data_IF_261875746464
#
_entry.id   IF_261875746464
#
_cell.length_a   1.000
_cell.length_b   1.000
_cell.length_c   1.000
_cell.angle_alpha   90.00
_cell.angle_beta   90.00
_cell.angle_gamma   90.00
#
_symmetry.space_group_name_H-M   'P 1'
#
loop_
_entity.id
_entity.type
_entity.pdbx_description
1 polymer ?
#
# COMPACT_ATOMS: atom_id res chain seq x y z
N UNK A 1 -29.73 2.96 16.13
CA UNK A 1 -28.43 2.86 15.69
C UNK A 1 -27.39 3.27 16.66
N UNK A 2 -26.29 2.99 16.32
CA UNK A 2 -25.34 2.94 17.26
C UNK A 2 -25.00 4.69 17.67
N UNK A 3 -24.56 4.82 19.20
CA UNK A 3 -24.32 5.92 19.54
C UNK A 3 -22.41 6.15 19.10
N UNK A 4 -22.07 7.22 19.26
CA UNK A 4 -20.52 7.65 18.53
C UNK A 4 -19.00 6.47 19.55
N UNK A 5 -19.77 6.06 20.48
CA UNK A 5 -18.86 5.23 21.96
C UNK A 5 -19.13 3.96 21.44
N UNK A 6 -20.43 3.44 20.73
CA UNK A 6 -21.03 2.21 20.72
C UNK A 6 -20.38 1.83 19.07
N UNK A 7 -20.36 3.04 18.13
CA UNK A 7 -19.70 2.81 16.84
C UNK A 7 -17.69 2.46 17.45
N UNK A 8 -17.28 3.25 18.03
CA UNK A 8 -15.92 3.44 18.23
C UNK A 8 -15.79 1.99 18.87
N UNK A 9 -16.64 1.07 19.65
CA UNK A 9 -15.88 -0.20 20.04
C UNK A 9 -16.26 -1.24 19.01
N UNK A 10 -17.65 -0.93 18.89
CA UNK A 10 -17.58 -2.19 17.25
C UNK A 10 -16.45 -2.21 16.45
N UNK A 11 -16.11 -0.70 16.04
CA UNK A 11 -14.58 -0.41 15.37
C UNK A 11 -13.74 -1.36 15.87
N UNK A 12 -13.27 -1.39 16.89
CA UNK A 12 -11.68 -1.85 17.55
C UNK A 12 -12.35 -3.13 17.59
N UNK A 13 -13.40 -3.78 18.07
CA UNK A 13 -13.56 -5.06 17.82
C UNK A 13 -13.81 -5.27 16.47
N UNK A 14 -14.04 -4.89 15.33
CA UNK A 14 -13.46 -5.73 14.05
C UNK A 14 -12.17 -5.63 13.43
N UNK A 15 -11.29 -4.05 14.14
CA UNK A 15 -10.10 -4.80 14.21
C UNK A 15 -9.36 -5.70 14.38
N UNK A 16 -10.04 -6.62 15.83
CA UNK A 16 -9.50 -7.31 16.50
C UNK A 16 -9.76 -8.86 15.29
N UNK A 17 -11.33 -8.65 14.74
CA UNK A 17 -11.62 -9.67 14.28
C UNK A 17 -10.43 -9.57 12.45
N UNK A 18 -10.43 -8.54 11.72
CA UNK A 18 -9.63 -8.62 11.01
C UNK A 18 -7.47 -9.33 11.18
N UNK A 19 -7.57 -9.00 12.30
CA UNK A 19 -6.30 -9.74 12.97
C UNK A 19 -6.48 -10.58 12.99
N UNK A 20 -7.48 -11.31 13.63
CA UNK A 20 -7.27 -13.04 13.63
C UNK A 20 -7.42 -13.33 12.20
N UNK A 21 -8.23 -13.07 11.09
CA UNK A 21 -7.91 -13.07 9.95
C UNK A 21 -6.55 -13.20 8.78
N UNK A 22 -5.38 -12.61 10.09
CA UNK A 22 -4.31 -11.96 9.42
C UNK A 22 -4.62 -11.12 8.12
N UNK A 23 -4.90 -10.30 7.99
CA UNK A 23 -5.57 -9.26 7.49
C UNK A 23 -3.78 -8.19 7.82
N UNK A 24 -3.09 -7.67 6.77
CA UNK A 24 -1.91 -7.09 6.63
C UNK A 24 -2.35 -5.84 7.56
N UNK A 25 -1.36 -5.25 8.71
CA UNK A 25 -1.66 -4.39 8.88
C UNK A 25 -1.74 -2.82 8.40
N UNK A 26 -1.38 -2.71 7.10
CA UNK A 26 -1.79 -1.47 6.24
C UNK A 26 -3.33 -1.63 5.61
N UNK A 27 -3.28 -3.32 5.94
CA UNK A 27 -5.28 -3.30 5.31
C UNK A 27 -5.82 -2.44 6.27
N UNK A 28 -5.37 -3.10 7.46
CA UNK A 28 -6.31 -2.46 8.56
C UNK A 28 -6.21 -0.94 8.73
N UNK A 29 -5.00 -0.41 8.76
CA UNK A 29 -4.93 1.02 8.92
C UNK A 29 -5.46 1.74 7.80
N UNK A 30 -6.00 1.14 6.20
CA UNK A 30 -6.71 1.79 5.27
C UNK A 30 -7.66 1.69 6.08
N UNK A 31 -8.39 0.77 6.23
CA UNK A 31 -9.81 0.53 6.54
C UNK A 31 -9.94 1.47 7.65
N UNK A 32 -9.77 1.60 9.21
CA UNK A 32 -9.35 2.46 9.88
C UNK A 32 -9.87 4.00 9.44
N UNK A 33 -8.89 4.16 8.30
CA UNK A 33 -8.96 5.74 7.91
C UNK A 33 -9.92 6.39 7.72
N UNK A 34 -10.76 5.49 6.95
CA UNK A 34 -12.25 5.45 6.33
C UNK A 34 -13.62 5.77 7.55
N UNK A 35 -12.91 4.55 8.66
CA UNK A 35 -14.25 4.90 9.53
C UNK A 35 -13.75 5.80 10.84
N UNK A 36 -12.93 6.24 11.02
CA UNK A 36 -12.52 7.39 11.46
C UNK A 36 -12.70 8.64 10.67
N UNK A 37 -12.72 9.03 9.39
CA UNK A 37 -13.04 9.82 8.35
C UNK A 37 -14.60 9.87 9.22
N UNK A 38 -15.43 8.87 8.89
CA UNK A 38 -16.53 9.12 9.34
C UNK A 38 -16.83 9.26 10.13
N UNK A 39 -16.80 8.65 11.52
CA UNK A 39 -17.05 8.97 12.68
C UNK A 39 -16.43 10.58 13.03
N UNK A 40 -15.64 11.28 12.53
CA UNK A 40 -14.84 12.46 12.73
C UNK A 40 -16.05 13.38 12.10
N UNK A 41 -16.66 12.90 10.90
CA UNK A 41 -17.42 14.02 10.36
C UNK A 41 -18.98 13.89 10.95
N UNK A 42 -19.57 12.81 11.25
CA UNK A 42 -20.75 12.86 12.02
C UNK A 42 -20.41 13.80 13.48
N UNK A 43 -19.51 13.72 14.45
CA UNK A 43 -18.76 14.70 15.90
C UNK A 43 -18.75 15.42 15.20
N UNK A 44 -18.59 16.24 14.17
CA UNK A 44 -18.21 17.89 13.41
C UNK A 44 -20.26 18.38 13.22
N UNK A 45 -20.40 17.60 13.25
CA UNK A 45 -22.08 17.65 13.02
C UNK A 45 -23.23 17.40 14.31
N UNK A 46 -22.27 17.41 15.24
CA UNK A 46 -22.97 16.76 16.50
C UNK A 46 -23.97 15.44 16.49
N UNK A 47 -23.76 14.70 15.00
CA UNK A 47 -24.58 14.16 14.65
C UNK A 47 -23.89 12.15 15.42
N UNK A 48 -24.75 11.25 15.50
CA UNK A 48 -24.27 9.59 15.58
C UNK A 48 -23.83 8.93 14.36
N UNK A 49 -22.79 8.03 14.44
CA UNK A 49 -22.82 7.40 13.24
C UNK A 49 -23.45 6.08 12.53
N UNK A 50 -24.83 7.00 12.17
CA UNK A 50 -25.96 6.46 11.54
C UNK A 50 -25.20 5.86 9.78
N UNK A 51 -25.27 3.91 10.22
CA UNK A 51 -24.52 3.43 8.88
C UNK A 51 -26.12 2.90 8.17
N UNK A 52 -26.67 4.45 7.48
CA UNK A 52 -27.43 4.22 6.87
C UNK A 52 -27.35 4.73 5.59
N UNK A 53 -27.96 4.37 3.99
CA UNK A 53 -27.77 5.04 3.08
C UNK A 53 -27.77 6.48 2.68
N UNK A 54 -28.15 7.11 3.21
CA UNK A 54 -28.20 8.86 3.14
C UNK A 54 -27.31 8.99 3.85
N UNK A 55 -27.02 8.99 5.23
CA UNK A 55 -26.11 9.52 6.18
C UNK A 55 -24.85 9.33 5.31
N UNK A 56 -24.18 8.09 5.00
CA UNK A 56 -23.03 7.72 4.25
C UNK A 56 -22.90 8.71 2.99
N UNK A 57 -23.71 8.57 2.10
CA UNK A 57 -24.02 9.56 0.92
C UNK A 57 -23.80 10.99 1.32
N UNK A 58 -24.18 11.39 2.14
CA UNK A 58 -23.84 12.73 2.84
C UNK A 58 -22.39 13.31 3.20
N UNK A 59 -21.92 11.84 4.02
CA UNK A 59 -20.38 12.10 4.32
C UNK A 59 -19.53 12.09 2.98
N UNK A 60 -19.68 11.08 1.91
CA UNK A 60 -19.12 11.04 0.90
C UNK A 60 -19.52 12.37 -0.09
N UNK A 61 -20.45 13.20 -0.32
CA UNK A 61 -20.63 13.90 -0.91
C UNK A 61 -19.54 15.12 -0.47
N UNK A 62 -19.83 15.41 1.17
CA UNK A 62 -19.42 16.44 1.92
C UNK A 62 -17.79 16.43 1.90
N UNK A 63 -17.22 15.36 1.73
CA UNK A 63 -15.91 14.87 1.67
C UNK A 63 -15.21 15.19 0.23
N UNK A 64 -16.07 15.25 -0.93
CA UNK A 64 -15.68 15.19 -2.59
C UNK A 64 -16.07 16.61 -2.52
N UNK A 65 -16.59 17.34 -2.10
CA UNK A 65 -16.64 18.84 -2.38
C UNK A 65 -15.76 19.83 -1.18
N UNK A 66 -14.84 19.09 -0.37
CA UNK A 66 -14.49 19.96 0.42
C UNK A 66 -13.29 20.88 -0.16
N UNK A 67 -12.58 21.86 -0.01
CA UNK A 67 -12.02 23.03 -0.83
C UNK A 67 -11.07 22.53 -1.29
N UNK A 68 -10.16 21.13 -0.86
CA UNK A 68 -8.47 20.60 -1.04
C UNK A 68 -9.02 19.46 -2.38
N UNK A 69 -10.12 19.34 -2.57
CA UNK A 69 -10.66 18.61 -3.60
C UNK A 69 -10.44 16.81 -3.10
N UNK A 70 -11.65 16.84 -2.00
CA UNK A 70 -11.76 15.16 -1.51
C UNK A 70 -11.46 14.26 -3.01
N UNK A 71 -10.78 13.30 -2.79
CA UNK A 71 -9.92 12.99 -4.54
C UNK A 71 -11.08 11.70 -4.39
N UNK A 72 -12.13 11.09 -6.00
CA UNK A 72 -13.02 10.02 -5.47
C UNK A 72 -12.44 9.32 -5.35
N UNK A 73 -10.87 8.75 -5.43
CA UNK A 73 -10.18 7.08 -5.15
C UNK A 73 -10.12 6.90 -3.80
N UNK A 74 -10.24 8.09 -2.59
CA UNK A 74 -10.07 8.21 -1.90
C UNK A 74 -11.84 7.95 -0.90
N UNK A 75 -12.48 8.84 -1.62
CA UNK A 75 -14.29 8.57 -1.40
C UNK A 75 -13.89 6.93 -1.52
N UNK A 76 -13.86 6.10 -2.80
CA UNK A 76 -14.24 5.09 -3.13
C UNK A 76 -13.76 4.35 -1.46
N UNK A 77 -12.40 4.39 -1.49
CA UNK A 77 -11.86 3.14 -0.24
C UNK A 77 -12.36 3.50 0.75
N UNK A 78 -13.08 4.57 1.17
CA UNK A 78 -13.75 5.33 2.47
C UNK A 78 -14.96 4.28 2.64
N UNK A 79 -15.89 4.69 2.04
CA UNK A 79 -17.16 3.88 1.22
C UNK A 79 -17.02 2.14 1.27
N UNK A 80 -16.13 1.93 0.63
CA UNK A 80 -15.10 0.25 0.93
C UNK A 80 -15.01 -0.11 2.30
N UNK A 81 -14.59 0.76 2.80
CA UNK A 81 -14.34 0.12 4.43
C UNK A 81 -15.52 0.18 5.18
N UNK A 82 -16.43 1.54 5.51
CA UNK A 82 -18.03 1.32 5.86
C UNK A 82 -18.43 0.37 5.10
N UNK A 83 -18.59 -0.13 4.14
CA UNK A 83 -19.53 -1.69 3.78
C UNK A 83 -18.87 -2.78 4.19
N UNK A 84 -17.75 -3.29 4.24
CA UNK A 84 -16.97 -3.94 4.99
C UNK A 84 -17.20 -3.74 6.69
N UNK A 85 -17.53 -3.08 7.29
CA UNK A 85 -17.46 -2.75 8.63
C UNK A 85 -19.03 -3.44 9.09
N UNK A 86 -20.18 -2.43 8.04
CA UNK A 86 -21.48 -2.44 7.94
C UNK A 86 -21.80 -4.49 7.68
N UNK A 87 -21.21 -4.98 6.91
CA UNK A 87 -21.30 -6.58 6.47
C UNK A 87 -20.59 -7.18 7.70
N UNK A 88 -20.26 -7.13 8.29
CA UNK A 88 -19.11 -7.38 9.75
C UNK A 88 -20.12 -7.42 10.51
N UNK A 89 -20.73 -6.08 11.29
CA UNK A 89 -21.97 -5.52 12.55
C UNK A 89 -23.11 -6.27 11.81
N UNK A 90 -23.67 -6.94 10.61
CA UNK A 90 -24.78 -7.69 10.17
C UNK A 90 -24.11 -8.68 10.36
N UNK A 91 -23.09 -9.49 10.26
CA UNK A 91 -23.35 -10.82 10.33
C UNK A 91 -22.89 -11.33 12.04
N UNK A 92 -22.03 -10.10 13.00
CA UNK A 92 -21.98 -10.58 14.29
C UNK A 92 -23.71 -10.13 14.65
N UNK A 93 -24.67 -10.07 14.44
CA UNK A 93 -25.75 -9.68 14.83
C UNK A 93 -26.12 -8.05 16.02
N UNK A 94 -24.85 -7.22 15.39
CA UNK A 94 -24.95 -6.11 15.59
C UNK A 94 -25.34 -4.86 15.47
N UNK A 95 -25.88 -5.38 13.58
CA UNK A 95 -27.17 -4.02 12.59
C UNK A 95 -27.97 -5.61 12.06
N UNK A 96 -29.38 -5.19 12.01
CA UNK A 96 -30.47 -6.16 11.84
C UNK A 96 -30.44 -6.50 10.46
N UNK A 97 -29.41 -5.04 9.11
CA UNK A 97 -29.56 -5.86 7.76
C UNK A 97 -28.25 -4.45 7.61
N UNK A 98 -28.13 -5.05 6.03
CA UNK A 98 -26.96 -3.96 5.78
C UNK A 98 -27.88 -2.85 4.70
N UNK A 99 -27.82 -1.63 5.25
CA UNK A 99 -28.49 -0.22 4.12
C UNK A 99 -27.70 0.28 3.41
N UNK A 100 -26.33 0.20 3.21
CA UNK A 100 -25.95 0.24 2.65
C UNK A 100 -25.28 0.04 1.12
N UNK A 101 -25.50 -1.60 1.24
CA UNK A 101 -24.98 -2.73 0.01
C UNK A 101 -25.58 -2.43 -1.22
N UNK A 102 -26.36 -1.32 -1.37
CA UNK A 102 -27.21 -0.27 -3.16
C UNK A 102 -26.50 0.91 -3.17
N UNK A 103 -25.38 1.14 -2.56
CA UNK A 103 -24.23 2.47 -2.90
C UNK A 103 -23.73 2.59 -3.91
N UNK A 104 -23.76 3.57 -4.84
CA UNK A 104 -23.02 3.81 -5.67
C UNK A 104 -21.48 4.07 -5.28
N UNK A 105 -20.47 3.47 -5.89
CA UNK A 105 -19.26 3.78 -6.07
C UNK A 105 -19.13 5.33 -6.29
N UNK A 106 -18.24 5.75 -5.67
CA UNK A 106 -17.75 7.67 -6.53
C UNK A 106 -17.09 7.11 -7.79
N UNK A 107 -17.09 7.88 -8.54
CA UNK A 107 -16.50 7.68 -10.07
C UNK A 107 -15.16 8.19 -10.01
N UNK A 108 -14.33 6.44 -10.26
CA UNK A 108 -12.82 6.95 -10.23
C UNK A 108 -12.37 7.29 -11.59
N UNK A 109 -11.93 8.36 -11.49
CA UNK A 109 -10.57 8.49 -13.18
C UNK A 109 -9.66 7.03 -13.11
N UNK A 110 -9.69 6.92 -14.29
CA UNK A 110 -8.45 6.28 -14.80
C UNK A 110 -7.50 6.98 -15.08
N UNK A 111 -6.52 6.99 -14.49
CA UNK A 111 -5.20 7.52 -14.18
C UNK A 111 -4.43 6.43 -14.95
N UNK A 112 -3.66 6.83 -16.23
CA UNK A 112 -2.97 6.05 -17.01
C UNK A 112 -1.16 6.28 -16.74
N UNK A 113 -0.51 5.70 -16.02
CA UNK A 113 0.76 6.62 -15.98
C UNK A 113 1.40 5.81 -17.12
N UNK A 114 2.42 6.66 -18.07
CA UNK A 114 3.05 5.91 -18.94
C UNK A 114 4.48 5.20 -18.30
N UNK A 115 4.66 4.10 -19.21
CA UNK A 115 5.82 3.06 -18.63
C UNK A 115 7.34 4.56 -18.85
N UNK A 116 8.33 4.28 -18.21
CA UNK A 116 9.65 5.21 -18.40
C UNK A 116 10.27 4.64 -19.45
N UNK A 117 11.07 6.12 -20.30
CA UNK A 117 11.23 5.52 -21.93
C UNK A 117 12.57 5.42 -20.98
N UNK A 118 13.69 4.95 -22.41
CA UNK A 118 14.72 4.61 -22.15
C UNK A 118 16.03 5.52 -21.94
N UNK A 119 15.87 6.38 -22.27
CA UNK A 119 16.33 8.13 -21.97
C UNK A 119 15.89 9.14 -20.29
N UNK A 120 14.62 8.73 -20.05
CA UNK A 120 14.10 8.91 -18.81
C UNK A 120 15.13 8.07 -17.84
N UNK A 121 15.41 7.14 -17.90
CA UNK A 121 16.19 5.74 -16.69
C UNK A 121 17.64 6.26 -17.09
N UNK A 122 17.81 6.37 -18.78
CA UNK A 122 19.60 7.16 -18.74
C UNK A 122 19.54 8.33 -17.72
N UNK A 123 18.77 9.02 -17.93
CA UNK A 123 18.63 10.72 -17.15
C UNK A 123 18.52 10.49 -16.16
N UNK A 124 18.00 9.46 -14.97
CA UNK A 124 17.97 9.85 -13.83
C UNK A 124 19.49 8.58 -13.61
N UNK A 125 19.66 7.87 -13.84
CA UNK A 125 21.37 6.53 -13.36
C UNK A 125 22.15 7.67 -13.77
N UNK A 126 22.40 9.09 -14.78
CA UNK A 126 23.14 9.60 -14.79
C UNK A 126 23.76 10.83 -13.91
N UNK A 127 22.56 10.47 -12.69
CA UNK A 127 22.70 11.50 -11.38
C UNK A 127 23.30 10.59 -10.39
N UNK A 128 23.57 9.65 -10.45
CA UNK A 128 23.98 8.54 -9.34
C UNK A 128 25.34 8.69 -9.93
N UNK A 129 25.93 9.10 -8.47
CA UNK A 129 27.16 8.83 -8.60
C UNK A 129 28.10 7.52 -8.32
N UNK A 130 29.32 7.50 -7.88
CA UNK A 130 30.35 6.41 -7.86
C UNK A 130 30.31 5.88 -6.44
N UNK A 131 29.73 6.45 -5.24
CA UNK A 131 29.36 6.36 -4.29
C UNK A 131 28.52 5.07 -3.80
N UNK A 132 28.80 4.24 -2.39
CA UNK A 132 28.01 3.65 -2.47
C UNK A 132 26.76 3.65 -2.65
N UNK A 133 25.96 4.94 -2.19
CA UNK A 133 24.98 5.00 -2.38
C UNK A 133 24.48 5.59 -3.87
N UNK A 134 24.69 6.30 -5.00
CA UNK A 134 25.11 6.24 -6.55
C UNK A 134 24.85 5.15 -6.90
N UNK A 135 26.13 3.94 -6.22
CA UNK A 135 25.63 2.77 -7.42
C UNK A 135 24.77 1.83 -6.25
N UNK A 136 24.35 1.66 -5.56
CA UNK A 136 22.94 1.56 -4.81
C UNK A 136 21.44 2.14 -5.86
N UNK A 137 21.48 3.19 -6.11
CA UNK A 137 20.40 3.83 -6.50
C UNK A 137 20.47 3.08 -8.04
N UNK A 138 21.74 3.36 -9.00
CA UNK A 138 21.73 2.57 -10.46
C UNK A 138 21.33 1.75 -10.44
N UNK A 139 22.09 0.50 -9.58
CA UNK A 139 20.92 -0.62 -9.37
C UNK A 139 19.99 -0.51 -9.05
N UNK A 140 19.44 -0.36 -8.27
CA UNK A 140 17.47 -0.32 -7.93
C UNK A 140 16.71 0.66 -8.97
N UNK A 141 17.34 1.46 -9.28
CA UNK A 141 16.71 2.08 -11.03
C UNK A 141 16.45 1.00 -11.72
N UNK A 142 17.72 0.52 -12.42
CA UNK A 142 17.75 -0.78 -13.50
C UNK A 142 16.45 -1.51 -12.95
N UNK A 143 16.56 -2.34 -11.73
CA UNK A 143 16.51 -3.45 -11.02
C UNK A 143 14.72 -3.24 -11.27
N UNK A 144 14.39 -1.87 -10.93
CA UNK A 144 12.70 -1.82 -10.45
C UNK A 144 12.23 -1.96 -11.97
N UNK A 145 13.06 -1.10 -13.32
CA UNK A 145 12.18 -1.06 -14.20
C UNK A 145 12.26 -2.20 -14.70
N UNK A 146 13.31 -3.47 -14.75
CA UNK A 146 13.37 -5.10 -15.68
C UNK A 146 12.10 -5.42 -15.19
N UNK A 147 12.22 -5.62 -13.79
CA UNK A 147 11.75 -6.61 -12.99
C UNK A 147 10.24 -6.24 -12.50
N UNK A 148 10.08 -5.04 -12.44
CA UNK A 148 8.49 -4.65 -12.42
C UNK A 148 7.83 -4.81 -11.09
N UNK A 149 9.04 -4.92 -9.63
CA UNK A 149 8.78 -5.35 -8.48
C UNK A 149 8.13 -4.52 -7.87
N UNK A 150 7.43 -4.85 -6.95
CA UNK A 150 6.69 -3.39 -5.99
C UNK A 150 7.51 -3.07 -5.40
N UNK A 151 7.88 -1.77 -4.80
CA UNK A 151 8.32 -1.18 -3.55
C UNK A 151 8.77 -1.85 -2.50
N UNK A 152 7.49 -2.74 -1.99
CA UNK A 152 7.76 -3.46 -0.65
C UNK A 152 8.68 -5.08 -0.92
N UNK A 153 8.28 -5.64 -2.38
CA UNK A 153 9.44 -6.63 -2.56
C UNK A 153 10.56 -6.65 -2.92
N UNK A 154 10.90 -5.34 -3.36
CA UNK A 154 12.23 -4.39 -3.76
C UNK A 154 13.12 -4.36 -2.26
N UNK A 155 12.61 -3.57 -1.64
CA UNK A 155 13.26 -2.62 -0.56
C UNK A 155 13.49 -4.35 0.57
N UNK A 156 12.19 -5.36 0.26
CA UNK A 156 12.56 -6.45 1.21
C UNK A 156 13.07 -7.54 0.77
N UNK A 157 13.46 -7.52 -0.68
CA UNK A 157 14.85 -8.56 -1.10
C UNK A 157 15.76 -9.02 -0.27
N UNK A 158 16.02 -10.45 -0.53
CA UNK A 158 16.99 -10.90 0.09
C UNK A 158 17.99 -11.55 -0.73
N UNK A 159 19.15 -11.58 -0.13
CA UNK A 159 20.45 -12.15 -0.99
C UNK A 159 19.86 -13.72 -1.36
N UNK A 160 19.27 -14.55 -0.38
CA UNK A 160 19.19 -15.90 -0.96
C UNK A 160 18.15 -15.63 -2.28
N UNK A 161 17.55 -14.78 -2.71
CA UNK A 161 16.03 -14.85 -3.64
C UNK A 161 16.91 -14.43 -4.87
N UNK A 162 18.42 -13.58 -4.92
CA UNK A 162 18.67 -13.03 -5.96
C UNK A 162 19.91 -13.63 -6.77
N UNK A 163 19.60 -14.33 -7.74
CA UNK A 163 20.71 -14.84 -8.73
C UNK A 163 21.11 -13.99 -9.93
N UNK A 164 22.27 -13.22 -9.67
CA UNK A 164 22.78 -12.43 -10.14
C UNK A 164 23.23 -12.87 -11.90
N UNK A 165 24.11 -13.82 -11.64
CA UNK A 165 24.69 -14.54 -13.10
C UNK A 165 23.41 -15.02 -13.98
N UNK A 166 22.54 -15.31 -13.14
CA UNK A 166 21.65 -16.07 -13.60
C UNK A 166 20.60 -15.06 -14.20
N UNK A 167 20.53 -13.55 -14.25
CA UNK A 167 19.51 -12.72 -13.87
C UNK A 167 18.39 -13.17 -13.69
N UNK A 168 18.06 -13.06 -12.64
CA UNK A 168 17.00 -13.82 -11.85
C UNK A 168 16.55 -13.43 -10.22
N UNK A 169 15.34 -13.05 -10.29
CA UNK A 169 14.86 -12.87 -8.92
C UNK A 169 13.70 -13.56 -8.30
N UNK A 170 13.74 -14.10 -7.21
CA UNK A 170 12.38 -14.58 -6.18
C UNK A 170 11.71 -13.90 -5.70
N UNK A 171 10.71 -13.28 -6.52
CA UNK A 171 9.80 -12.09 -4.97
C UNK A 171 9.04 -13.23 -4.22
N UNK A 172 8.74 -12.88 -3.53
CA UNK A 172 7.75 -13.36 -1.70
C UNK A 172 6.52 -12.03 -2.19
N UNK A 173 5.41 -12.46 -2.29
CA UNK A 173 4.70 -11.35 -2.61
C UNK A 173 3.36 -11.75 -0.93
N UNK A 174 2.22 -10.85 -1.51
CA UNK A 174 1.33 -11.40 0.07
C UNK A 174 0.80 -12.76 -0.16
N UNK A 175 0.76 -13.29 1.00
CA UNK A 175 -0.06 -14.55 0.83
C UNK A 175 0.84 -15.88 0.73
N UNK A 176 1.91 -15.52 0.65
CA UNK A 176 3.28 -16.39 0.27
C UNK A 176 3.65 -16.66 -1.51
N UNK A 177 2.87 -15.79 -2.26
CA UNK A 177 2.42 -16.38 -3.64
C UNK A 177 3.96 -15.89 -4.06
N UNK A 178 4.82 -16.53 -4.67
CA UNK A 178 6.08 -16.51 -5.28
C UNK A 178 5.94 -16.17 -6.88
N UNK A 179 6.59 -15.24 -7.00
CA UNK A 179 7.09 -14.90 -8.71
C UNK A 179 8.25 -14.50 -9.26
N UNK A 180 8.93 -15.54 -10.35
CA UNK A 180 10.02 -15.28 -10.86
C UNK A 180 9.90 -14.14 -11.47
N UNK A 181 11.23 -13.55 -11.88
CA UNK A 181 11.37 -12.55 -12.51
C UNK A 181 12.70 -12.55 -13.53
N UNK A 182 12.73 -11.82 -14.77
CA UNK A 182 14.18 -12.21 -15.13
C UNK A 182 14.71 -10.67 -15.15
N UNK A 183 16.06 -10.16 -15.25
CA UNK A 183 16.30 -8.72 -15.28
C UNK A 183 17.21 -8.65 -16.21
N UNK A 184 17.70 -7.50 -17.05
CA UNK A 184 19.06 -7.58 -18.40
C UNK A 184 20.06 -7.84 -17.66
N UNK A 185 21.20 -7.87 -18.54
CA UNK A 185 22.62 -7.94 -18.55
C UNK A 185 23.41 -6.96 -17.49
N UNK A 186 22.66 -5.88 -18.36
CA UNK A 186 23.24 -4.26 -17.72
C UNK A 186 22.27 -4.09 -16.26
N UNK A 187 21.29 -4.55 -15.75
CA UNK A 187 21.27 -4.51 -14.15
C UNK A 187 22.13 -5.62 -13.56
N UNK A 188 21.99 -6.98 -14.06
CA UNK A 188 23.35 -7.66 -13.26
C UNK A 188 24.52 -7.11 -13.33
N UNK A 189 25.25 -6.36 -14.15
CA UNK A 189 26.24 -5.92 -13.93
C UNK A 189 26.61 -4.28 -13.21
N UNK A 190 25.32 -3.89 -12.78
CA UNK A 190 24.94 -2.98 -12.06
C UNK A 190 24.96 -3.41 -10.72
N UNK A 191 23.97 -4.46 -10.26
CA UNK A 191 23.81 -5.33 -9.23
C UNK A 191 24.74 -5.74 -8.53
N UNK A 192 26.27 -6.40 -9.53
CA UNK A 192 27.53 -6.81 -8.87
C UNK A 192 28.24 -5.71 -8.81
N UNK A 193 28.32 -4.51 -9.82
CA UNK A 193 28.64 -2.99 -8.79
C UNK A 193 28.63 -2.92 -7.40
N UNK A 194 27.30 -3.08 -7.17
CA UNK A 194 26.73 -2.79 -6.04
C UNK A 194 27.02 -3.35 -5.23
N UNK A 195 26.87 -4.93 -5.36
CA UNK A 195 26.87 -5.93 -4.11
C UNK A 195 28.52 -6.27 -3.06
N UNK A 196 29.49 -5.78 -4.94
CA UNK A 196 30.83 -5.58 -4.45
C UNK A 196 31.04 -4.86 -3.17
N UNK A 197 30.51 -3.77 -3.61
CA UNK A 197 30.20 -2.40 -2.39
C UNK A 197 30.25 -2.88 -1.48
N UNK A 198 28.58 -3.58 -1.19
CA UNK A 198 28.19 -4.07 0.02
C UNK A 198 28.57 -5.31 0.77
N UNK A 199 29.54 -6.08 0.35
CA UNK A 199 29.94 -7.31 1.14
C UNK A 199 31.20 -6.33 2.04
N UNK A 200 31.42 -5.44 1.75
CA UNK A 200 32.67 -4.37 2.65
C UNK A 200 31.82 -3.35 3.45
N UNK A 201 30.55 -3.00 3.94
CA UNK A 201 29.82 -2.59 4.18
C UNK A 201 29.41 -2.99 5.47
N UNK A 202 29.58 -1.70 6.30
CA UNK A 202 29.58 -2.26 8.19
C UNK A 202 28.46 -3.21 8.44
N UNK A 203 27.16 -2.64 7.92
CA UNK A 203 26.33 -4.00 7.97
C UNK A 203 26.13 -4.98 7.69
N UNK A 204 26.86 -5.05 6.43
CA UNK A 204 26.82 -6.39 5.35
C UNK A 204 26.64 -7.89 6.32
N UNK A 205 27.38 -7.70 7.75
CA UNK A 205 27.47 -9.08 8.54
C UNK A 205 26.04 -8.91 9.21
N UNK A 206 24.90 -7.70 9.38
CA UNK A 206 23.88 -7.66 10.53
C UNK A 206 22.87 -8.23 9.71
N UNK A 207 22.83 -7.94 8.20
CA UNK A 207 21.48 -8.50 7.41
C UNK A 207 21.86 -9.07 5.93
N UNK A 208 20.75 -9.89 5.90
CA UNK A 208 20.60 -10.40 4.43
C UNK A 208 20.32 -9.90 3.28
N UNK A 209 19.27 -8.58 3.51
CA UNK A 209 18.74 -7.38 2.64
C UNK A 209 19.44 -7.13 1.89
N UNK A 210 19.12 -7.18 0.18
CA UNK A 210 20.05 -6.62 -0.74
C UNK A 210 20.58 -5.48 -0.88
N UNK A 211 19.83 -4.17 -0.29
CA UNK A 211 19.55 -2.80 0.01
C UNK A 211 19.98 -2.67 1.30
N UNK A 212 21.16 -1.83 1.20
CA UNK A 212 21.45 -1.21 2.79
C UNK A 212 21.39 0.28 3.01
N UNK A 213 21.17 0.71 3.85
CA UNK A 213 20.88 2.23 4.21
C UNK A 213 22.46 2.40 4.09
N UNK A 214 23.12 4.18 3.83
CA UNK A 214 23.99 4.70 3.62
C UNK A 214 24.61 4.89 5.13
N UNK A 215 24.19 4.39 6.33
CA UNK A 215 24.45 4.41 7.51
C UNK A 215 23.64 3.49 8.19
#
# INVERSE_FOLDING_TARGET
>A
MPTIDEFNQLRESWFLKLRAENKSKGSIATYGKGLTAYSKWCQRRGDDPHLTGDHVKAFLAEFLGEERGGKPTTAANYLTAIRLFVAWCVAEEELPKDEIAGLAYPKVGKHYRPPLSVEELAAMTATCDNSFMGRRDTALLRFMVDTGGRSNEITGLLLSNLWVPKGRVLFKGKGDKERLAAFTPETALALDRYLRMRRRHALAATTDRVWLPAH
#
